data_IF_336702401927
#
_entry.id   IF_336702401927
#
_cell.length_a   1.000
_cell.length_b   1.000
_cell.length_c   1.000
_cell.angle_alpha   90.00
_cell.angle_beta   90.00
_cell.angle_gamma   90.00
#
_symmetry.space_group_name_H-M   'P 1'
#
loop_
_entity.id
_entity.type
_entity.pdbx_description
1 polymer ?
#
# COMPACT_ATOMS: atom_id res chain seq x y z
N UNK A 1 5.22 -10.73 -9.92
CA UNK A 1 5.60 -11.13 -8.65
C UNK A 1 6.20 -9.93 -8.21
N UNK A 2 6.44 -8.97 -6.53
CA UNK A 2 6.97 -8.59 -6.08
C UNK A 2 8.57 -8.94 -5.86
N UNK A 3 9.72 -8.46 -5.14
CA UNK A 3 10.73 -9.23 -4.81
C UNK A 3 10.96 -7.97 -3.48
N UNK A 4 10.78 -9.13 -2.31
CA UNK A 4 10.91 -8.35 -1.08
C UNK A 4 12.48 -8.77 -0.51
N UNK A 5 12.24 -8.20 0.71
CA UNK A 5 13.32 -8.54 1.66
C UNK A 5 13.71 -10.25 1.66
N UNK A 6 15.32 -10.08 1.36
CA UNK A 6 15.75 -11.35 1.41
C UNK A 6 15.92 -11.87 0.07
N UNK A 7 15.34 -11.16 -1.07
CA UNK A 7 15.45 -11.95 -2.44
C UNK A 7 14.06 -12.78 -2.61
N UNK A 8 13.11 -12.71 -1.98
CA UNK A 8 11.79 -13.65 -1.80
C UNK A 8 11.38 -12.92 -2.81
N UNK A 9 10.52 -13.68 -3.74
CA UNK A 9 9.69 -13.10 -4.59
C UNK A 9 8.08 -13.25 -3.87
N UNK A 10 6.92 -12.64 -3.86
CA UNK A 10 5.32 -12.54 -3.62
C UNK A 10 4.60 -12.13 -3.86
N UNK A 11 3.51 -12.67 -4.13
CA UNK A 11 2.18 -12.31 -4.65
C UNK A 11 1.55 -11.18 -3.18
N UNK A 12 1.05 -10.44 -4.19
CA UNK A 12 0.38 -9.47 -3.02
C UNK A 12 -0.85 -9.07 -3.70
N UNK A 13 -2.20 -8.85 -2.85
CA UNK A 13 -3.48 -8.98 -3.28
C UNK A 13 -3.14 -7.39 -3.96
N UNK A 14 -4.17 -7.51 -4.71
CA UNK A 14 -4.68 -5.51 -5.23
C UNK A 14 -6.36 -5.75 -4.80
N UNK A 15 -6.20 -4.73 -4.37
CA UNK A 15 -8.12 -4.10 -3.86
C UNK A 15 -8.70 -3.88 -4.88
N UNK A 16 -9.91 -3.68 -5.29
CA UNK A 16 -11.03 -3.15 -6.38
C UNK A 16 -10.50 -1.94 -6.66
N UNK A 17 -9.99 -1.42 -5.62
CA UNK A 17 -10.04 0.51 -5.93
C UNK A 17 -8.72 0.17 -6.52
N UNK A 18 -7.57 -0.23 -5.88
CA UNK A 18 -5.92 -0.35 -6.54
C UNK A 18 -6.11 -0.80 -8.21
N UNK A 19 -7.01 -1.82 -8.42
CA UNK A 19 -7.38 -2.17 -9.91
C UNK A 19 -7.93 -1.37 -10.67
N UNK A 20 -8.98 -0.54 -10.25
CA UNK A 20 -9.22 1.15 -11.03
C UNK A 20 -8.47 1.69 -11.21
N UNK A 21 -7.90 1.74 -10.19
CA UNK A 21 -6.97 3.16 -10.09
C UNK A 21 -5.33 2.97 -11.25
N UNK A 22 -5.03 1.51 -11.60
CA UNK A 22 -3.83 1.12 -12.57
C UNK A 22 -4.86 1.36 -13.71
N UNK A 23 -5.94 0.55 -14.31
CA UNK A 23 -6.20 0.79 -15.41
C UNK A 23 -6.92 2.11 -16.06
N UNK A 24 -6.92 2.86 -14.85
CA UNK A 24 -6.96 4.60 -15.23
C UNK A 24 -5.80 4.82 -15.46
N UNK A 25 -4.57 4.80 -14.73
CA UNK A 25 -3.22 4.72 -14.84
C UNK A 25 -2.64 4.30 -16.40
N UNK A 26 -3.40 3.26 -16.71
CA UNK A 26 -2.40 2.16 -18.04
C UNK A 26 -2.93 2.94 -19.41
N UNK A 27 -4.68 3.82 -19.05
CA UNK A 27 -5.26 4.26 -20.10
C UNK A 27 -4.46 5.62 -20.52
N UNK A 28 -3.99 6.46 -18.90
CA UNK A 28 -3.61 7.66 -19.58
C UNK A 28 -2.07 7.94 -20.27
N UNK A 29 -1.57 6.76 -19.50
CA UNK A 29 0.67 6.00 -20.13
C UNK A 29 0.17 5.94 -21.23
N UNK A 30 -0.75 5.11 -21.66
CA UNK A 30 -0.63 4.58 -23.31
C UNK A 30 -1.10 5.93 -24.49
N UNK A 31 -2.30 6.77 -23.89
CA UNK A 31 -2.09 7.80 -24.51
C UNK A 31 -1.20 8.68 -24.61
N UNK A 32 -0.37 9.40 -23.65
CA UNK A 32 0.85 10.21 -23.44
C UNK A 32 1.92 9.38 -24.28
N UNK A 33 1.81 7.96 -24.51
CA UNK A 33 3.05 7.65 -25.18
C UNK A 33 2.48 7.28 -27.17
N UNK A 34 1.42 7.31 -26.96
CA UNK A 34 0.86 7.88 -28.39
C UNK A 34 0.83 9.20 -29.11
N UNK A 35 0.91 10.48 -28.21
CA UNK A 35 1.00 11.50 -28.51
C UNK A 35 2.82 11.77 -28.70
N UNK A 36 3.45 11.20 -27.96
CA UNK A 36 5.19 11.34 -28.37
C UNK A 36 5.34 10.43 -29.65
N UNK A 37 4.58 10.11 -29.51
CA UNK A 37 5.29 8.47 -31.27
C UNK A 37 4.57 9.83 -32.28
N UNK A 38 3.24 10.31 -32.39
CA UNK A 38 2.98 11.25 -33.44
C UNK A 38 4.10 12.18 -33.86
N UNK A 39 4.30 12.91 -32.40
CA UNK A 39 5.18 14.37 -32.45
C UNK A 39 6.85 13.99 -33.15
N UNK A 40 7.10 12.88 -32.46
CA UNK A 40 7.97 12.01 -32.83
C UNK A 40 8.55 11.51 -34.74
N UNK A 41 7.27 11.12 -35.00
CA UNK A 41 7.39 10.76 -36.76
C UNK A 41 8.13 11.90 -37.75
N UNK A 42 8.45 13.16 -36.82
CA UNK A 42 9.31 13.91 -37.84
C UNK A 42 10.76 14.31 -37.46
N UNK A 43 11.24 13.18 -36.87
CA UNK A 43 12.45 13.37 -36.17
C UNK A 43 13.25 12.04 -36.17
N UNK A 44 13.92 11.47 -37.11
CA UNK A 44 14.79 10.31 -36.82
C UNK A 44 14.43 9.37 -35.44
N UNK A 45 13.85 8.22 -36.33
CA UNK A 45 13.61 6.91 -35.20
C UNK A 45 14.95 6.72 -34.10
N UNK A 46 14.40 7.10 -33.43
CA UNK A 46 15.45 6.79 -31.73
C UNK A 46 14.50 5.92 -31.38
N UNK A 47 15.02 4.79 -31.18
CA UNK A 47 13.86 3.40 -30.58
C UNK A 47 13.22 4.15 -29.54
N UNK A 48 11.81 4.40 -29.94
CA UNK A 48 10.60 4.13 -28.68
C UNK A 48 10.37 2.73 -27.77
N UNK A 49 11.50 2.20 -27.63
CA UNK A 49 11.53 1.33 -26.62
C UNK A 49 10.32 1.68 -25.64
N UNK A 50 9.48 0.66 -25.53
CA UNK A 50 7.96 1.32 -23.89
C UNK A 50 9.34 0.23 -22.62
N UNK A 51 8.99 1.55 -21.96
CA UNK A 51 9.76 1.46 -20.90
C UNK A 51 9.61 -0.05 -20.08
N UNK A 52 10.17 -0.50 -19.69
CA UNK A 52 10.44 -1.69 -18.81
C UNK A 52 9.07 -1.50 -17.37
N UNK A 53 9.11 -0.27 -16.90
CA UNK A 53 8.78 0.09 -15.76
C UNK A 53 7.71 0.31 -15.63
N UNK A 54 6.93 0.35 -14.41
CA UNK A 54 5.57 -0.02 -14.58
C UNK A 54 5.12 2.01 -14.56
N UNK A 55 5.62 2.69 -13.87
CA UNK A 55 5.47 4.13 -13.43
C UNK A 55 6.96 4.71 -13.48
N UNK A 56 7.23 5.03 -15.23
CA UNK A 56 8.11 5.24 -16.05
C UNK A 56 8.52 6.78 -15.69
N UNK A 57 9.96 7.35 -15.54
CA UNK A 57 9.81 8.72 -15.57
C UNK A 57 11.29 8.95 -16.47
N UNK A 58 11.70 10.65 -16.68
CA UNK A 58 12.50 11.05 -17.23
C UNK A 58 13.93 11.00 -16.69
N UNK A 59 13.59 9.91 -15.53
CA UNK A 59 14.76 10.23 -14.49
C UNK A 59 16.05 8.87 -14.98
N UNK A 60 17.20 9.47 -14.47
CA UNK A 60 18.73 8.67 -14.57
C UNK A 60 18.15 6.93 -14.86
N UNK A 61 17.37 6.32 -14.12
CA UNK A 61 17.37 5.26 -13.58
C UNK A 61 15.94 4.84 -14.67
N UNK A 62 15.26 5.78 -15.18
CA UNK A 62 14.07 5.22 -15.92
C UNK A 62 12.68 4.87 -15.24
N UNK A 63 12.69 5.07 -14.26
CA UNK A 63 11.40 4.94 -13.15
C UNK A 63 10.87 5.89 -12.37
N UNK A 64 9.99 6.12 -11.30
CA UNK A 64 9.63 7.12 -10.99
C UNK A 64 11.20 7.08 -9.34
N UNK A 65 11.43 7.87 -9.17
CA UNK A 65 12.35 8.12 -7.68
C UNK A 65 12.04 7.93 -6.70
N UNK A 66 12.24 7.40 -5.85
CA UNK A 66 11.27 7.41 -4.71
C UNK A 66 11.61 8.85 -3.57
N UNK A 67 12.36 9.50 -3.74
CA UNK A 67 12.13 11.21 -2.94
C UNK A 67 10.76 12.18 -3.91
N UNK A 68 11.07 11.83 -5.58
CA UNK A 68 9.56 12.24 -5.86
C UNK A 68 8.37 11.79 -5.84
N UNK A 69 8.27 10.35 -5.54
CA UNK A 69 6.97 9.83 -5.17
C UNK A 69 7.03 10.24 -3.42
N UNK A 70 7.75 10.36 -2.71
CA UNK A 70 7.52 10.78 -1.32
C UNK A 70 6.89 12.43 -1.23
N UNK A 71 7.79 13.45 -2.55
CA UNK A 71 7.16 14.47 -2.49
C UNK A 71 5.31 14.61 -3.16
N UNK A 72 5.86 13.85 -3.88
CA UNK A 72 3.98 13.80 -4.55
C UNK A 72 3.23 13.34 -3.65
N UNK A 73 3.33 12.38 -3.17
CA UNK A 73 2.71 11.90 -1.60
C UNK A 73 2.11 12.92 -0.81
N UNK A 74 2.92 13.81 -0.38
CA UNK A 74 3.02 15.01 0.59
C UNK A 74 1.84 16.04 0.03
N UNK A 75 2.15 16.39 -1.23
CA UNK A 75 1.39 17.05 -1.83
C UNK A 75 -0.25 16.16 -1.84
N UNK A 76 -0.11 15.33 -2.44
CA UNK A 76 -1.47 14.52 -2.38
C UNK A 76 -2.23 14.64 -0.89
N UNK A 77 -1.53 14.52 -0.41
CA UNK A 77 -1.65 14.95 1.45
C UNK A 77 -2.57 16.04 1.74
N UNK A 78 -1.79 17.07 1.72
CA UNK A 78 -2.56 18.64 1.41
C UNK A 78 -3.55 18.66 1.10
N UNK A 79 -3.51 18.35 -0.17
CA UNK A 79 -4.50 18.57 -1.01
C UNK A 79 -6.18 17.53 -0.88
N UNK A 80 -5.60 16.77 0.47
CA UNK A 80 -6.87 15.86 0.76
C UNK A 80 -7.78 16.45 2.41
N UNK A 81 -6.64 17.78 2.66
CA UNK A 81 -6.57 18.07 3.62
C UNK A 81 -6.11 17.71 4.92
N UNK A 82 -5.16 16.83 4.79
CA UNK A 82 -4.61 15.95 5.79
C UNK A 82 -3.22 16.84 5.64
N UNK A 83 -2.48 16.57 7.23
CA UNK A 83 -0.78 17.49 7.17
C UNK A 83 0.24 16.54 6.64
N UNK A 84 1.13 16.89 5.82
CA UNK A 84 1.98 16.46 5.08
C UNK A 84 3.04 15.33 5.95
N UNK A 85 2.86 15.91 7.25
CA UNK A 85 3.82 14.94 8.12
C UNK A 85 3.67 14.16 8.82
N UNK A 86 1.59 13.71 8.27
CA UNK A 86 0.99 12.41 8.86
C UNK A 86 0.84 10.83 7.66
N UNK A 87 1.20 11.80 6.25
CA UNK A 87 0.95 10.75 5.61
C UNK A 87 2.63 10.37 4.92
N UNK A 88 3.27 9.12 4.64
CA UNK A 88 4.56 8.65 4.19
C UNK A 88 3.89 7.04 4.27
N UNK A 89 4.73 6.38 3.11
CA UNK A 89 4.47 5.22 2.79
C UNK A 89 4.79 4.32 4.09
N UNK A 90 6.06 4.33 4.72
CA UNK A 90 5.19 3.78 6.21
C UNK A 90 3.91 3.55 6.82
N UNK A 91 3.63 4.83 7.52
CA UNK A 91 2.41 5.05 8.00
C UNK A 91 1.30 4.27 6.94
N UNK A 92 1.04 4.73 5.91
CA UNK A 92 0.07 3.93 4.63
C UNK A 92 -0.22 2.41 5.01
N UNK A 93 1.39 1.48 5.09
CA UNK A 93 1.41 -0.03 5.34
C UNK A 93 1.36 -0.19 6.27
N UNK A 94 1.39 0.99 7.48
CA UNK A 94 0.70 0.30 8.81
C UNK A 94 -0.83 0.79 8.97
N UNK A 95 -0.91 0.97 8.78
CA UNK A 95 -2.66 1.72 8.30
C UNK A 95 -3.10 0.84 7.76
N UNK A 96 -2.67 0.15 6.53
CA UNK A 96 -3.61 -1.26 6.05
C UNK A 96 -2.67 -2.61 6.52
N UNK A 97 -1.82 -2.69 7.50
CA UNK A 97 -1.87 -3.99 8.21
C UNK A 97 -2.87 -3.88 9.28
N UNK A 98 -3.19 -2.65 10.21
CA UNK A 98 -4.02 -2.42 11.45
C UNK A 98 -5.65 -2.27 10.74
N UNK A 99 -6.08 -1.75 9.86
CA UNK A 99 -7.55 -2.14 9.26
C UNK A 99 -7.70 -3.54 8.69
N UNK A 100 -6.67 -4.08 8.63
CA UNK A 100 -6.75 -5.62 7.92
C UNK A 100 -7.34 -6.12 9.56
N UNK A 101 -6.62 -6.35 10.55
CA UNK A 101 -6.49 -6.73 11.71
C UNK A 101 -7.94 -6.26 11.98
N UNK A 102 -8.07 -5.10 11.83
CA UNK A 102 -9.30 -4.72 12.70
C UNK A 102 -10.60 -5.34 12.12
N UNK A 103 -10.52 -5.78 11.03
CA UNK A 103 -11.28 -6.40 10.08
C UNK A 103 -11.38 -7.82 10.48
N UNK A 104 -10.60 -8.31 11.47
CA UNK A 104 -10.62 -9.89 11.90
C UNK A 104 -9.56 -10.60 10.58
N UNK A 105 -8.48 -9.92 9.86
CA UNK A 105 -7.77 -10.72 9.00
C UNK A 105 -6.81 -10.98 10.05
N UNK A 106 -6.50 -12.66 9.96
CA UNK A 106 -5.66 -13.58 10.55
C UNK A 106 -4.06 -12.86 10.54
N UNK A 107 -3.50 -12.91 11.38
CA UNK A 107 -2.42 -11.81 11.81
C UNK A 107 -0.77 -12.56 10.62
N UNK A 108 -1.25 -14.41 10.29
CA UNK A 108 0.02 -14.54 9.71
C UNK A 108 -0.48 -14.38 8.09
N UNK A 109 -1.99 -14.15 8.21
CA UNK A 109 -2.30 -13.98 6.40
C UNK A 109 -1.54 -12.64 6.31
N UNK A 110 -2.03 -11.35 7.33
CA UNK A 110 -1.18 -10.37 6.96
C UNK A 110 0.02 -9.87 7.05
N UNK A 111 0.92 -11.16 7.21
CA UNK A 111 2.16 -10.93 7.49
C UNK A 111 3.19 -11.64 6.28
N UNK A 112 2.11 -12.47 5.47
CA UNK A 112 2.56 -12.88 4.49
C UNK A 112 2.52 -12.03 2.91
N UNK A 113 1.56 -11.30 3.56
CA UNK A 113 0.50 -10.27 2.57
C UNK A 113 1.70 -8.48 2.60
N UNK A 114 2.46 -8.45 3.46
CA UNK A 114 3.05 -7.29 3.89
C UNK A 114 4.72 -7.54 3.85
N UNK A 115 4.94 -8.75 4.02
CA UNK A 115 6.06 -9.25 3.13
C UNK A 115 7.35 -9.02 4.07
N UNK A 116 7.19 -9.40 5.35
CA UNK A 116 8.21 -8.80 6.09
C UNK A 116 8.96 -10.27 6.38
N UNK A 117 10.29 -10.10 6.18
CA UNK A 117 10.99 -11.45 7.41
C UNK A 117 11.51 -10.97 8.62
N UNK A 118 11.18 -9.38 9.08
CA UNK A 118 11.96 -8.77 10.21
C UNK A 118 10.28 -7.83 10.87
N UNK A 119 10.35 -8.83 11.90
CA UNK A 119 9.16 -7.86 13.15
C UNK A 119 8.94 -6.93 13.78
N UNK A 120 10.13 -5.72 13.34
CA UNK A 120 10.34 -4.66 14.09
C UNK A 120 8.97 -3.76 14.63
N UNK A 121 7.75 -3.84 13.86
CA UNK A 121 6.57 -3.63 14.63
C UNK A 121 5.46 -4.71 15.25
N UNK A 122 6.20 -5.76 15.08
CA UNK A 122 5.03 -6.97 15.75
C UNK A 122 4.79 -6.48 17.53
N UNK A 123 4.87 -5.62 18.10
CA UNK A 123 4.69 -4.86 18.98
C UNK A 123 3.09 -3.97 19.18
N UNK A 124 3.30 -3.45 18.00
CA UNK A 124 1.93 -2.82 17.82
C UNK A 124 0.54 -3.47 16.96
N UNK A 125 0.87 -4.69 16.70
CA UNK A 125 0.35 -5.37 16.32
C UNK A 125 -0.48 -5.95 17.51
N UNK A 126 0.54 -6.29 18.24
CA UNK A 126 0.29 -7.41 19.69
C UNK A 126 -0.73 -5.89 20.62
N UNK A 127 -0.87 -4.86 20.43
CA UNK A 127 -1.78 -4.13 21.29
C UNK A 127 -3.15 -4.06 20.50
N UNK A 128 -3.24 -4.15 19.06
CA UNK A 128 -4.19 -4.55 18.63
C UNK A 128 -5.60 -5.72 18.85
N UNK A 129 -3.93 -6.52 18.73
CA UNK A 129 -4.46 -7.94 19.05
C UNK A 129 -5.44 -7.99 20.67
N UNK A 130 -4.79 -7.23 21.91
CA UNK A 130 -4.59 -7.54 22.90
C UNK A 130 -6.13 -6.74 23.45
N UNK A 131 -6.49 -5.62 22.70
CA UNK A 131 -7.58 -4.99 22.48
C UNK A 131 -8.74 -5.75 21.97
N UNK A 132 -8.84 -6.31 20.76
CA UNK A 132 -10.17 -7.46 20.24
C UNK A 132 -10.06 -8.74 21.00
N UNK A 133 -8.92 -8.93 21.79
CA UNK A 133 -9.04 -10.38 22.60
C UNK A 133 -9.98 -10.23 24.04
N UNK A 134 -9.97 -8.69 24.42
CA UNK A 134 -10.91 -8.38 25.86
C UNK A 134 -11.85 -8.16 25.10
N UNK A 135 -12.50 -7.36 24.06
CA UNK A 135 -13.53 -7.02 23.54
C UNK A 135 -14.03 -8.46 23.02
N UNK A 136 -14.01 -9.28 22.37
CA UNK A 136 -14.18 -10.63 22.47
C UNK A 136 -14.52 -11.81 23.67
N UNK A 137 -13.90 -11.05 24.53
CA UNK A 137 -13.86 -12.00 26.17
C UNK A 137 -14.93 -11.30 26.16
N UNK A 138 -15.02 -10.01 26.40
CA UNK A 138 -16.22 -9.21 27.21
C UNK A 138 -17.51 -9.32 26.44
N UNK A 139 -17.45 -9.88 25.21
CA UNK A 139 -18.73 -9.58 24.43
C UNK A 139 -19.62 -11.10 23.98
N UNK A 140 -18.44 -12.12 24.68
CA UNK A 140 -19.09 -13.42 24.09
C UNK A 140 -18.35 -14.60 25.28
N UNK A 141 -17.73 -13.93 26.45
CA UNK A 141 -17.46 -15.34 27.17
C UNK A 141 -18.72 -15.29 28.14
N UNK A 142 -19.13 -16.62 29.06
CA UNK A 142 -20.39 -16.46 29.44
C UNK A 142 -20.17 -16.04 30.69
N UNK A 143 -18.86 -15.80 31.17
CA UNK A 143 -18.97 -14.56 32.31
C UNK A 143 -18.68 -13.45 32.52
N UNK A 144 -19.03 -12.91 30.97
CA UNK A 144 -19.28 -12.12 30.98
C UNK A 144 -20.15 -10.64 31.55
N UNK A 145 -21.70 -11.35 31.73
CA UNK A 145 -22.75 -11.11 31.92
C UNK A 145 -22.60 -11.26 33.34
N UNK A 146 -22.60 -12.41 34.19
CA UNK A 146 -22.12 -12.11 35.16
C UNK A 146 -21.82 -11.48 36.28
N UNK A 147 -20.71 -10.15 36.01
CA UNK A 147 -21.00 -9.15 36.95
C UNK A 147 -21.70 -8.41 37.82
N UNK A 148 -23.22 -8.42 36.96
CA UNK A 148 -23.51 -7.09 37.86
C UNK A 148 -24.89 -7.93 38.56
N UNK A 149 -24.74 -8.62 39.48
CA UNK A 149 -25.62 -8.72 40.73
C UNK A 149 -24.58 -8.68 41.78
N UNK A 150 -25.02 -8.16 43.11
CA UNK A 150 -24.91 -9.02 44.60
C UNK A 150 -24.95 -7.38 45.48
N UNK A 151 -26.14 -6.53 45.53
CA UNK A 151 -26.39 -5.85 47.12
C UNK A 151 -26.88 -7.28 48.01
#
# INVERSE_FOLDING_TARGET
MIRGKGNKDRMVLLSRAAIEAMEKYEAGRKALSQEKSKAAASQKKTDTAESPWLFPSNSKEGHLPRQVFARDLKDIAIRAGLTASAVSPHVLRHAFASHLLQNGADLRAVQELLGHSDISTTQIYTHVLEERLQELVQTHHPLAKQGKNLD
#
